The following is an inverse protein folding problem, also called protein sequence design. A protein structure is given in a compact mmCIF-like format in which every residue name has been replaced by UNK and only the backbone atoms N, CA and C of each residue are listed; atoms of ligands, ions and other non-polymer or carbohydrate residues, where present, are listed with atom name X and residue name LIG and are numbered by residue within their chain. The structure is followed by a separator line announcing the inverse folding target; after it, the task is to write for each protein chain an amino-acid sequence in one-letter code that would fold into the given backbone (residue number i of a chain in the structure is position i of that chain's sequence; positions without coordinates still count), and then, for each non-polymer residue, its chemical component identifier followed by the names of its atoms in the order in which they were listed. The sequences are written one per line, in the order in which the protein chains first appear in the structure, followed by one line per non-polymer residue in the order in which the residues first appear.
data_IF_760031676530
#
_entry.id   IF_760031676530
#
_cell.length_a   1.000
_cell.length_b   1.000
_cell.length_c   1.000
_cell.angle_alpha   90.00
_cell.angle_beta   90.00
_cell.angle_gamma   90.00
#
_symmetry.space_group_name_H-M   'P 1'
#
loop_
_entity.id
_entity.type
_entity.pdbx_description
1 polymer ?
#
# COMPACT_ATOMS: atom_id res chain seq x y z
N UNK A 1 -2.72 13.53 31.50
CA UNK A 1 -2.01 11.75 30.17
C UNK A 1 -1.56 12.56 29.02
N UNK A 2 0.04 13.00 28.90
CA UNK A 2 0.74 13.57 28.07
C UNK A 2 0.71 13.24 26.64
N UNK A 3 0.27 13.62 25.87
CA UNK A 3 0.23 13.40 24.48
C UNK A 3 1.96 13.18 23.76
N UNK A 4 2.34 12.16 24.31
CA UNK A 4 4.02 11.83 23.69
C UNK A 4 3.29 12.37 22.17
N UNK A 5 4.51 13.03 21.55
CA UNK A 5 4.49 13.50 20.65
C UNK A 5 4.44 12.56 19.01
N UNK A 6 3.15 11.78 18.36
CA UNK A 6 2.96 10.85 17.84
C UNK A 6 4.31 11.13 16.50
N UNK A 7 4.84 10.15 16.56
CA UNK A 7 6.23 10.39 15.68
C UNK A 7 5.38 10.84 14.10
N UNK A 8 5.55 11.79 13.77
CA UNK A 8 5.12 12.03 12.31
C UNK A 8 5.22 10.11 11.71
N UNK A 9 3.77 9.84 10.76
CA UNK A 9 3.53 8.78 10.04
C UNK A 9 4.74 9.08 8.90
N UNK A 10 5.66 8.21 8.47
CA UNK A 10 6.35 8.54 7.36
C UNK A 10 6.23 7.15 6.56
N UNK A 11 5.92 7.30 5.01
CA UNK A 11 6.27 6.34 4.06
C UNK A 11 7.49 6.50 3.32
N UNK A 12 8.55 5.97 2.98
CA UNK A 12 9.71 5.77 1.89
C UNK A 12 8.97 5.07 0.86
N UNK A 13 9.12 5.35 -0.48
CA UNK A 13 9.09 4.35 -1.82
C UNK A 13 10.24 4.58 -2.53
N UNK A 14 10.88 3.19 -2.40
CA UNK A 14 12.43 2.97 -3.32
C UNK A 14 11.69 2.59 -4.81
N UNK A 15 12.06 3.81 -5.92
CA UNK A 15 12.05 3.42 -7.43
C UNK A 15 11.35 4.51 -7.70
N UNK A 16 12.06 5.67 -8.40
CA UNK A 16 11.29 6.92 -9.54
C UNK A 16 10.66 6.58 -10.50
N UNK A 17 10.09 5.24 -10.84
CA UNK A 17 9.40 5.12 -11.72
C UNK A 17 7.93 5.51 -12.29
N UNK A 18 7.23 5.25 -13.31
CA UNK A 18 5.63 5.75 -12.78
C UNK A 18 4.72 5.25 -11.90
N UNK A 19 5.62 3.55 -11.91
CA UNK A 19 4.36 3.34 -10.45
C UNK A 19 5.03 4.06 -9.05
N UNK A 20 6.28 4.03 -8.59
CA UNK A 20 7.14 4.92 -7.40
C UNK A 20 6.11 5.88 -7.21
N UNK A 21 6.51 6.87 -8.61
CA UNK A 21 6.18 8.12 -8.28
C UNK A 21 4.33 7.91 -8.02
N UNK A 22 3.32 7.65 -8.54
CA UNK A 22 2.09 7.32 -8.35
C UNK A 22 1.96 7.07 -7.11
N UNK A 23 2.64 6.43 -6.22
CA UNK A 23 2.59 5.56 -4.95
C UNK A 23 2.58 6.25 -4.06
N UNK A 24 3.88 7.03 -4.14
CA UNK A 24 4.63 8.22 -3.47
C UNK A 24 3.44 9.87 -3.57
N UNK A 25 2.76 10.08 -5.03
CA UNK A 25 1.72 10.70 -4.80
C UNK A 25 0.20 10.82 -4.20
N UNK A 26 0.19 9.32 -4.33
CA UNK A 26 -0.91 8.86 -3.48
C UNK A 26 -1.07 9.07 -2.01
N UNK A 27 0.04 8.50 -1.30
CA UNK A 27 0.47 9.06 0.40
C UNK A 27 0.36 10.32 0.66
N UNK A 28 1.24 11.43 -0.26
CA UNK A 28 1.54 12.81 -0.13
C UNK A 28 0.06 13.07 -0.36
N UNK A 29 -0.88 13.12 -1.10
CA UNK A 29 -2.52 13.67 -1.28
C UNK A 29 -3.33 13.13 0.14
N UNK A 30 -2.75 11.84 0.48
CA UNK A 30 -3.16 11.58 1.77
C UNK A 30 -2.98 12.31 3.13
N UNK A 31 -2.11 12.88 3.06
CA UNK A 31 -1.02 13.64 4.18
C UNK A 31 0.00 13.03 4.80
N UNK A 32 0.49 11.89 4.24
CA UNK A 32 1.52 11.48 4.93
C UNK A 32 2.78 11.92 4.46
N UNK A 33 3.29 12.41 5.05
CA UNK A 33 5.15 13.00 4.57
C UNK A 33 5.68 11.82 3.77
N UNK A 34 6.19 11.84 2.70
CA UNK A 34 6.49 10.71 1.83
C UNK A 34 7.74 11.06 1.34
N UNK A 35 8.69 10.10 1.09
CA UNK A 35 10.19 9.99 0.52
C UNK A 35 10.16 8.93 -0.50
N UNK A 36 10.46 9.73 -1.48
CA UNK A 36 10.66 9.12 -2.74
C UNK A 36 12.20 8.86 -3.16
N UNK A 37 12.87 7.71 -3.07
CA UNK A 37 13.90 7.53 -3.29
C UNK A 37 14.58 6.80 -4.74
N UNK A 38 15.53 7.65 -5.34
CA UNK A 38 16.28 7.64 -6.90
C UNK A 38 17.65 7.36 -6.54
N UNK A 39 18.15 6.35 -7.51
CA UNK A 39 19.58 6.20 -7.45
C UNK A 39 20.05 7.63 -8.14
N UNK A 40 19.12 7.54 -8.90
CA UNK A 40 19.26 9.00 -9.87
C UNK A 40 18.12 9.96 -9.98
N UNK A 41 17.74 10.78 -8.56
CA UNK A 41 17.03 12.00 -8.54
C UNK A 41 16.78 12.77 -10.06
N UNK A 42 17.66 13.16 -10.71
CA UNK A 42 17.37 14.18 -11.52
C UNK A 42 17.19 13.71 -13.18
N UNK A 43 16.74 12.39 -12.98
CA UNK A 43 15.75 11.31 -13.73
C UNK A 43 14.26 11.11 -13.76
N UNK A 44 14.33 11.53 -12.38
CA UNK A 44 12.98 11.14 -12.01
C UNK A 44 11.79 11.93 -12.00
N UNK A 45 12.32 13.68 -12.81
CA UNK A 45 11.25 14.12 -13.50
C UNK A 45 10.67 14.92 -12.58
N UNK A 46 9.08 15.44 -12.97
CA UNK A 46 8.01 16.56 -11.70
C UNK A 46 7.84 15.20 -10.84
N UNK A 47 8.01 15.37 -9.37
CA UNK A 47 7.06 14.48 -8.23
C UNK A 47 6.05 15.06 -7.97
N UNK A 48 5.02 14.96 -7.12
CA UNK A 48 3.93 15.56 -6.65
C UNK A 48 4.54 16.30 -5.52
N UNK A 49 3.60 17.25 -4.98
CA UNK A 49 3.53 18.10 -3.57
C UNK A 49 3.74 17.48 -2.80
N UNK A 50 4.66 17.79 -1.91
CA UNK A 50 4.85 17.06 -0.22
C UNK A 50 5.20 15.59 -0.59
N UNK A 51 6.08 15.24 -1.36
CA UNK A 51 6.95 13.87 -1.27
C UNK A 51 8.18 14.71 -1.55
N UNK A 52 9.51 14.09 -0.59
CA UNK A 52 10.71 14.71 -1.12
C UNK A 52 11.34 13.83 -1.74
N UNK A 53 12.02 13.95 -2.97
CA UNK A 53 12.88 13.29 -3.32
C UNK A 53 13.98 13.34 -2.94
N UNK A 54 14.62 11.59 -2.95
CA UNK A 54 16.14 11.75 -2.30
C UNK A 54 17.12 11.09 -3.10
N UNK A 55 18.15 11.14 -2.74
CA UNK A 55 19.21 9.43 -3.21
C UNK A 55 19.53 8.32 -2.30
N UNK A 56 18.98 8.55 -1.17
CA UNK A 56 19.35 7.78 -0.05
C UNK A 56 18.20 7.58 0.95
N UNK A 57 18.25 6.60 1.67
CA UNK A 57 17.45 6.04 2.81
C UNK A 57 17.45 7.12 4.20
N UNK A 58 16.84 7.69 4.72
CA UNK A 58 17.31 8.72 6.11
C UNK A 58 17.42 7.91 7.08
N UNK A 59 18.13 8.32 8.22
CA UNK A 59 18.75 7.54 9.50
C UNK A 59 17.77 7.00 9.91
N UNK A 60 17.06 8.12 10.54
CA UNK A 60 15.33 8.26 10.94
C UNK A 60 14.25 6.90 10.31
N UNK A 61 14.25 6.11 10.76
CA UNK A 61 13.09 4.71 10.18
C UNK A 61 11.48 5.32 9.61
N UNK A 62 11.70 5.58 8.35
CA UNK A 62 9.91 5.44 8.17
C UNK A 62 9.19 4.39 8.82
N UNK A 63 8.14 5.00 8.99
CA UNK A 63 6.86 3.21 9.17
C UNK A 63 6.96 2.44 8.09
N UNK A 64 7.13 2.27 6.92
CA UNK A 64 6.95 1.94 6.04
C UNK A 64 7.62 2.06 4.83
N UNK A 65 8.01 0.75 4.24
CA UNK A 65 8.82 0.92 2.66
C UNK A 65 8.12 0.55 1.86
N UNK A 66 7.95 1.17 0.46
CA UNK A 66 7.31 0.49 -0.40
C UNK A 66 8.02 0.64 -1.58
N UNK A 67 8.90 -0.86 -2.33
CA UNK A 67 9.78 -1.39 -3.13
C UNK A 67 8.66 -0.99 -4.34
N UNK A 68 9.51 -0.10 -5.53
CA UNK A 68 8.69 0.06 -6.61
C UNK A 68 9.69 -0.09 -7.68
N UNK A 69 11.04 -0.71 -7.70
CA UNK A 69 12.39 -0.51 -8.44
C UNK A 69 11.92 -1.77 -9.71
N UNK A 70 12.16 -2.06 -10.83
CA UNK A 70 12.39 -2.78 -11.77
C UNK A 70 12.36 -4.56 -11.62
N UNK A 71 10.99 -5.10 -12.33
CA UNK A 71 11.18 -5.97 -12.09
C UNK A 71 12.13 -7.32 -12.24
N UNK A 72 13.11 -7.35 -11.36
CA UNK A 72 14.22 -8.41 -11.61
C UNK A 72 14.47 -8.68 -9.92
N UNK A 73 14.38 -9.94 -9.96
CA UNK A 73 14.25 -10.58 -8.51
C UNK A 73 15.64 -10.22 -7.37
N UNK A 74 16.67 -10.35 -8.32
CA UNK A 74 18.04 -10.23 -7.36
C UNK A 74 17.76 -8.64 -6.87
N UNK A 75 17.48 -7.94 -7.99
CA UNK A 75 17.46 -6.39 -7.29
C UNK A 75 16.66 -6.00 -6.30
N UNK A 76 15.75 -6.75 -6.26
CA UNK A 76 14.19 -6.29 -5.14
C UNK A 76 14.84 -6.78 -3.64
N UNK A 77 15.14 -8.69 -3.57
CA UNK A 77 16.00 -9.03 -2.41
C UNK A 77 17.36 -8.04 -2.07
N UNK A 78 17.86 -7.37 -2.82
CA UNK A 78 19.08 -6.32 -2.70
C UNK A 78 18.68 -5.72 -1.74
N UNK A 79 17.71 -4.54 -2.34
CA UNK A 79 16.94 -3.49 -1.51
C UNK A 79 16.34 -4.01 -0.39
N UNK A 80 15.21 -4.86 -0.12
CA UNK A 80 14.80 -5.15 1.74
C UNK A 80 16.22 -5.68 2.29
N UNK A 81 17.04 -6.21 1.90
CA UNK A 81 18.35 -6.61 2.43
C UNK A 81 19.41 -5.34 3.19
N UNK A 82 19.38 -4.21 2.53
CA UNK A 82 19.94 -2.77 2.39
C UNK A 82 18.69 -2.58 3.50
N UNK A 83 17.53 -2.60 3.15
CA UNK A 83 17.01 -2.07 4.45
C UNK A 83 16.70 -2.61 5.91
N UNK A 84 17.34 -3.70 5.85
CA UNK A 84 17.07 -4.61 6.65
C UNK A 84 18.84 -4.19 7.67
N UNK A 85 19.94 -4.37 7.26
CA UNK A 85 20.68 -3.65 7.56
C UNK A 85 20.82 -2.05 7.84
N UNK A 86 20.12 -1.53 7.73
CA UNK A 86 20.18 0.26 7.63
C UNK A 86 19.05 0.25 9.00
N UNK A 87 18.22 -0.29 9.39
CA UNK A 87 17.83 -0.31 10.21
C UNK A 87 17.26 -1.31 11.39
N UNK A 88 18.22 -2.08 11.10
CA UNK A 88 17.89 -4.03 11.92
C UNK A 88 16.82 -3.36 13.34
N UNK A 89 16.91 -3.23 14.54
CA UNK A 89 16.19 -3.81 15.45
C UNK A 89 14.91 -2.51 15.19
N UNK A 90 14.78 -1.37 14.58
CA UNK A 90 14.33 -0.35 13.89
C UNK A 90 13.37 -0.39 12.62
N UNK A 91 13.50 -1.88 12.38
CA UNK A 91 13.02 -2.10 11.07
C UNK A 91 11.49 -1.73 10.69
N UNK A 92 11.55 -0.95 9.71
CA UNK A 92 10.18 -0.55 8.81
C UNK A 92 9.34 -1.85 8.64
N UNK A 93 8.03 -1.64 8.15
CA UNK A 93 7.30 -2.63 7.59
C UNK A 93 7.89 -2.67 5.76
N UNK A 94 8.13 -3.74 5.56
CA UNK A 94 8.10 -3.60 4.16
C UNK A 94 7.14 -4.23 3.43
N UNK A 95 7.13 -4.02 2.05
CA UNK A 95 6.09 -3.73 1.09
C UNK A 95 6.75 -4.02 -0.35
N UNK A 96 6.26 -5.14 -1.07
CA UNK A 96 6.82 -5.00 -2.30
C UNK A 96 5.93 -4.49 -3.50
N UNK A 97 5.46 -3.49 -4.44
CA UNK A 97 5.12 -3.53 -5.40
C UNK A 97 5.39 -4.80 -6.38
N UNK A 98 5.79 -5.37 -6.65
CA UNK A 98 5.99 -6.24 -7.80
C UNK A 98 4.37 -7.01 -8.00
N UNK A 99 4.09 -7.16 -9.53
CA UNK A 99 2.94 -7.51 -10.08
C UNK A 99 3.33 -9.69 -10.53
N UNK A 100 4.35 -9.60 -10.80
CA UNK A 100 5.07 -11.00 -10.98
C UNK A 100 5.77 -11.90 -10.41
N UNK A 101 6.20 -11.40 -9.56
CA UNK A 101 7.59 -12.11 -8.44
C UNK A 101 7.07 -12.86 -7.83
N UNK A 102 7.65 -14.14 -7.09
CA UNK A 102 6.77 -14.89 -5.97
C UNK A 102 7.05 -13.81 -4.84
N UNK A 103 6.49 -13.61 -3.40
CA UNK A 103 6.76 -12.68 -2.99
C UNK A 103 7.32 -13.87 -1.53
N UNK A 104 6.99 -14.80 -1.54
CA UNK A 104 7.14 -15.71 -0.86
C UNK A 104 8.95 -15.92 -1.15
N UNK A 105 9.46 -15.91 -2.56
CA UNK A 105 10.62 -15.87 -2.64
C UNK A 105 11.47 -14.55 -2.02
N UNK A 106 11.11 -13.71 -2.34
CA UNK A 106 11.49 -12.65 -1.54
C UNK A 106 11.57 -13.25 0.13
N UNK A 107 10.48 -13.23 -0.01
CA UNK A 107 10.31 -13.21 2.12
C UNK A 107 11.87 -14.09 2.24
N UNK A 108 11.39 -15.47 1.97
CA UNK A 108 12.68 -16.78 2.51
C UNK A 108 14.16 -16.02 2.53
N UNK A 109 14.57 -14.69 1.74
CA UNK A 109 15.84 -14.53 2.12
C UNK A 109 15.88 -13.68 2.80
N UNK A 110 14.77 -12.35 3.60
CA UNK A 110 14.84 -11.90 4.60
C UNK A 110 15.55 -12.19 5.84
N UNK A 111 15.82 -11.74 6.50
CA UNK A 111 16.03 -11.81 8.51
C UNK A 111 14.82 -11.76 9.00
N UNK A 112 14.00 -10.72 8.96
CA UNK A 112 13.11 -10.24 9.61
C UNK A 112 11.44 -10.23 8.56
N UNK A 113 11.08 -11.29 7.53
CA UNK A 113 10.17 -11.75 6.66
C UNK A 113 8.80 -11.55 7.68
N UNK A 114 8.74 -11.33 9.00
CA UNK A 114 7.83 -11.06 9.46
C UNK A 114 7.13 -9.61 9.56
N UNK A 115 8.41 -9.02 9.20
CA UNK A 115 7.96 -7.46 8.62
C UNK A 115 7.73 -7.11 6.91
N UNK A 116 7.36 -8.34 6.22
CA UNK A 116 7.53 -8.52 4.78
C UNK A 116 6.13 -8.60 4.62
N UNK A 117 5.50 -8.05 3.55
CA UNK A 117 4.12 -8.00 2.91
C UNK A 117 4.84 -7.83 1.25
N UNK A 118 3.22 -8.08 0.26
CA UNK A 118 2.66 -8.03 -1.02
C UNK A 118 1.93 -6.55 -0.51
N UNK A 119 1.94 -5.03 -1.66
CA UNK A 119 1.30 -4.26 -1.76
C UNK A 119 1.17 -3.76 -3.07
N UNK A 120 -0.02 -4.31 -3.53
CA UNK A 120 -0.08 -3.90 -5.14
C UNK A 120 -1.29 -2.98 -5.31
N UNK A 121 -0.49 -2.28 -6.09
CA UNK A 121 -1.88 -1.11 -6.50
C UNK A 121 -2.06 -1.08 -8.47
N UNK A 122 -3.08 -1.24 -8.33
CA UNK A 122 -3.81 -1.12 -10.09
C UNK A 122 -3.89 -0.19 -10.66
N UNK A 123 -3.36 0.01 -11.89
CA UNK A 123 -2.86 0.95 -12.33
C UNK A 123 -4.51 1.42 -12.91
N UNK A 124 -4.66 2.32 -13.61
CA UNK A 124 -4.08 4.12 -12.95
C UNK A 124 -4.26 4.02 -11.38
N UNK A 125 -3.50 4.39 -10.49
CA UNK A 125 -3.29 4.35 -9.36
C UNK A 125 -4.67 5.43 -8.74
N UNK A 126 -4.79 6.85 -9.79
CA UNK A 126 -6.09 7.55 -9.42
C UNK A 126 -6.86 7.16 -9.92
N UNK A 127 -7.41 6.32 -10.58
CA UNK A 127 -8.82 6.31 -11.14
C UNK A 127 -9.78 4.78 -10.51
N UNK A 128 -9.05 3.85 -9.73
CA UNK A 128 -9.06 2.76 -9.52
C UNK A 128 -8.55 3.12 -7.80
N UNK A 129 -9.27 3.78 -6.61
CA UNK A 129 -8.66 3.79 -5.49
C UNK A 129 -8.12 2.44 -4.83
N UNK A 130 -7.72 1.38 -5.46
CA UNK A 130 -7.75 0.27 -5.02
C UNK A 130 -6.27 -0.05 -4.97
N UNK A 131 -5.93 -0.77 -3.46
CA UNK A 131 -4.66 -1.73 -3.22
C UNK A 131 -5.38 -2.45 -2.68
N UNK A 132 -4.79 -4.03 -3.18
CA UNK A 132 -4.84 -5.10 -2.26
C UNK A 132 -3.48 -5.15 -1.45
N UNK A 133 -3.57 -5.85 -0.83
CA UNK A 133 -2.53 -6.31 0.30
C UNK A 133 -2.48 -7.37 0.35
N UNK A 134 -1.23 -8.09 0.10
CA UNK A 134 -0.84 -9.69 -0.05
C UNK A 134 0.44 -10.34 1.38
N UNK A 135 -0.67 -11.58 1.92
CA UNK A 135 0.64 -12.07 3.21
C UNK A 135 1.28 -13.06 2.81
N UNK A 136 2.73 -13.03 2.83
CA UNK A 136 3.43 -14.33 2.66
C UNK A 136 3.43 -14.83 4.41
N UNK A 137 4.05 -16.23 4.30
CA UNK A 137 3.30 -16.95 5.24
C UNK A 137 3.90 -16.70 7.03
N UNK A 138 5.00 -15.84 6.62
CA UNK A 138 5.71 -15.29 7.88
C UNK A 138 5.17 -13.80 8.52
N UNK A 139 4.27 -12.93 7.54
CA UNK A 139 3.77 -11.56 7.75
C UNK A 139 2.93 -11.68 8.98
N UNK A 140 3.80 -11.21 10.04
CA UNK A 140 2.65 -11.00 11.39
C UNK A 140 1.76 -10.12 11.29
N UNK A 141 0.72 -10.03 12.47
CA UNK A 141 -0.52 -9.35 12.38
C UNK A 141 -0.22 -8.13 11.99
N UNK A 142 0.33 -7.64 13.41
CA UNK A 142 1.63 -6.56 13.46
C UNK A 142 1.64 -5.56 12.28
N UNK A 143 2.34 -6.00 11.36
CA UNK A 143 2.91 -5.02 9.78
C UNK A 143 1.65 -5.40 9.28
N UNK A 144 0.77 -5.63 9.25
CA UNK A 144 -0.49 -5.84 8.60
C UNK A 144 -1.25 -4.63 8.77
N UNK A 145 -1.20 -5.20 10.13
CA UNK A 145 -2.19 -3.49 10.98
C UNK A 145 -1.27 -1.94 10.44
N UNK A 146 -0.57 -2.25 10.79
CA UNK A 146 0.68 -0.59 9.99
C UNK A 146 0.10 -0.36 8.61
N UNK A 147 0.18 -1.65 7.82
CA UNK A 147 -0.06 -1.20 6.39
C UNK A 147 -1.24 -0.61 6.19
N UNK A 148 -1.85 -1.49 6.54
CA UNK A 148 -3.50 -0.84 6.71
C UNK A 148 -3.99 0.51 7.25
N UNK A 149 -3.05 0.94 8.41
CA UNK A 149 -3.57 1.85 9.18
C UNK A 149 -2.77 3.22 7.61
N UNK A 150 -1.74 2.89 7.36
CA UNK A 150 -1.25 3.72 6.32
C UNK A 150 -1.75 4.06 4.86
N UNK A 151 -2.63 2.79 4.71
CA UNK A 151 -2.99 2.23 3.26
C UNK A 151 -4.46 3.27 3.61
N UNK A 152 -5.10 3.23 4.80
CA UNK A 152 -6.51 4.12 4.70
C UNK A 152 -6.61 5.80 4.51
N UNK A 153 -5.04 6.08 4.54
CA UNK A 153 -5.38 7.41 4.25
C UNK A 153 -4.97 7.68 2.29
N UNK A 154 -4.49 6.56 1.66
CA UNK A 154 -4.31 6.57 0.18
C UNK A 154 -5.81 6.00 -0.61
N UNK A 155 -6.88 5.85 0.41
CA UNK A 155 -7.96 5.20 -0.20
C UNK A 155 -8.39 4.04 0.24
N UNK A 156 -9.53 3.17 -0.63
CA UNK A 156 -10.19 2.19 0.43
C UNK A 156 -9.33 0.68 0.27
N UNK A 157 -8.26 0.37 0.89
CA UNK A 157 -7.73 -0.92 1.02
C UNK A 157 -8.72 -2.12 0.95
N UNK A 158 -8.69 -2.96 -0.16
CA UNK A 158 -8.85 -3.88 -0.42
C UNK A 158 -7.69 -4.94 0.77
N UNK A 159 -8.65 -5.53 1.43
CA UNK A 159 -7.72 -6.59 2.26
C UNK A 159 -8.59 -8.00 1.65
N UNK A 160 -7.43 -8.53 0.96
CA UNK A 160 -7.73 -10.34 0.65
C UNK A 160 -7.06 -10.51 -0.43
N UNK A 161 -5.73 -11.36 -0.10
CA UNK A 161 -5.48 -12.98 -0.10
C UNK A 161 -4.14 -13.18 0.90
N UNK A 162 -4.55 -14.51 1.19
CA UNK A 162 -3.24 -15.25 1.65
C UNK A 162 -2.54 -15.37 0.72
N UNK A 163 -1.39 -15.66 0.00
CA UNK A 163 -0.23 -16.33 -0.64
C UNK A 163 -0.48 -17.64 -0.59
N UNK A 164 -1.89 -18.53 -1.36
CA UNK A 164 -2.30 -19.57 -0.73
C UNK A 164 -1.59 -20.62 -0.24
N UNK A 165 -1.97 -21.27 0.89
CA UNK A 165 -1.38 -22.56 1.50
C UNK A 165 -2.73 -23.25 0.96
N UNK A 166 -2.29 -24.96 0.72
CA UNK A 166 -3.33 -25.93 0.89
C UNK A 166 -4.06 -26.40 2.52
N UNK A 167 -4.90 -25.15 2.45
CA UNK A 167 -5.99 -25.25 3.90
C UNK A 167 -7.50 -24.49 3.39
N UNK A 168 -8.53 -25.08 3.29
CA UNK A 168 -9.87 -24.57 3.63
C UNK A 168 -10.53 -24.81 4.47
N UNK A 169 -10.60 -23.17 5.46
CA UNK A 169 -11.94 -23.11 6.91
C UNK A 169 -12.27 -21.70 6.24
N UNK A 170 -13.53 -21.33 6.40
CA UNK A 170 -14.57 -21.98 7.09
C UNK A 170 -14.95 -20.99 8.07
N UNK A 171 -15.91 -20.21 7.91
CA UNK A 171 -16.75 -18.83 8.86
C UNK A 171 -16.29 -17.41 8.71
N UNK A 172 -17.03 -17.00 7.56
CA UNK A 172 -17.79 -15.26 7.74
C UNK A 172 -17.13 -14.57 8.99
N UNK A 173 -16.10 -13.46 8.10
CA UNK A 173 -16.30 -12.38 8.34
C UNK A 173 -16.80 -11.06 8.09
N UNK A 174 -18.23 -10.13 8.80
CA UNK A 174 -18.81 -9.20 7.63
C UNK A 174 -17.85 -8.18 7.42
N UNK A 175 -17.47 -8.26 5.70
CA UNK A 175 -17.10 -6.70 5.47
C UNK A 175 -17.79 -5.57 5.88
N UNK A 176 -17.89 -4.84 6.61
CA UNK A 176 -18.45 -3.46 7.21
C UNK A 176 -17.61 -2.48 6.36
N UNK A 177 -18.88 -2.47 4.98
CA UNK A 177 -18.22 -0.98 4.23
C UNK A 177 -18.87 -0.12 4.42
N UNK A 178 -17.90 0.88 5.03
CA UNK A 178 -18.23 1.78 5.57
C UNK A 178 -18.22 2.80 4.22
N UNK A 179 -18.72 3.06 3.38
CA UNK A 179 -18.92 3.83 2.37
C UNK A 179 -18.33 5.22 2.39
N UNK A 180 -17.26 6.27 2.06
CA UNK A 180 -17.81 7.44 2.36
C UNK A 180 -19.08 8.39 1.79
N UNK A 181 -19.32 8.48 3.11
CA UNK A 181 -20.63 9.89 3.32
C UNK A 181 -20.30 10.83 1.63
N UNK A 182 -20.47 10.65 0.78
CA UNK A 182 -20.43 12.22 -0.01
C UNK A 182 -21.73 12.82 0.22
N UNK A 183 -21.20 14.53 0.62
CA UNK A 183 -22.02 15.66 1.27
C UNK A 183 -22.72 15.84 -0.04
N UNK A 184 -24.25 15.94 -0.60
CA UNK A 184 -24.49 16.49 -0.99
C UNK A 184 -24.82 16.15 -2.62
N UNK A 185 -25.78 15.46 -3.02
CA UNK A 185 -26.35 15.56 -4.05
C UNK A 185 -27.59 14.05 -4.59
N UNK A 186 -28.44 15.46 -4.42
CA UNK A 186 -29.99 14.59 -4.50
C UNK A 186 -30.24 14.01 -5.69
N UNK A 187 -30.49 13.06 -6.29
CA UNK A 187 -31.53 12.26 -7.26
C UNK A 187 -32.58 12.19 -7.11
N UNK A 188 -33.47 11.86 -8.10
CA UNK A 188 -34.97 12.01 -8.11
C UNK A 188 -35.40 10.61 -7.79
N UNK A 189 -36.96 10.57 -7.80
CA UNK A 189 -37.53 9.74 -7.13
C UNK A 189 -37.94 9.20 -8.38
N UNK A 190 -37.45 7.85 -8.80
CA UNK A 190 -38.63 7.32 -9.69
C UNK A 190 -39.81 6.93 -9.11
N UNK A 191 -40.81 6.91 -10.18
CA UNK A 191 -41.75 6.92 -10.05
C UNK A 191 -42.60 5.21 -10.25
N UNK A 192 -43.22 4.26 -9.61
CA UNK A 192 -43.73 3.32 -9.55
C UNK A 192 -44.78 3.64 -10.12
N UNK A 193 -45.63 3.52 -11.49
CA UNK A 193 -46.71 3.18 -12.14
C UNK A 193 -47.14 2.24 -13.07
N UNK A 194 -46.75 0.56 -12.83
CA UNK A 194 -46.94 -0.56 -13.91
C UNK A 194 -48.64 -0.25 -13.45
N UNK A 195 -49.38 0.59 -14.43
CA UNK A 195 -50.74 -0.27 -14.65
C UNK A 195 -50.90 -1.12 -16.05
N UNK A 196 -51.82 -2.31 -15.56
CA UNK A 196 -51.97 -3.36 -16.42
C UNK A 196 -53.10 -2.39 -17.41
N UNK A 197 -53.16 -2.78 -18.50
CA UNK A 197 -53.90 -3.05 -19.28
C UNK A 197 -54.55 -4.06 -19.88
N UNK A 198 -55.41 -4.79 -19.64
CA UNK A 198 -56.64 -5.92 -20.33
C UNK A 198 -57.14 -5.41 -21.31
N UNK A 199 -57.13 -5.38 -21.97
CA UNK A 199 -58.59 -4.61 -22.89
C UNK A 199 -59.47 -5.81 -23.10
N UNK A 200 -60.90 -5.52 -23.25
CA UNK A 200 -62.18 -6.13 -23.63
C UNK A 200 -61.82 -6.77 -25.06
#
# INVERSE_FOLDING_TARGET
MSHEPQAKARVAVIGAGTMGKAIAGTFAQGGIPTILVSRDPSRAGLVETGVELVSELPRDPPCMIVEAVPEEMQLKIGVFLSVERLYGASLPVMASNTSGLPLQEIADRLERPDRFLGIHWFHPAGALPLVETVRVAQTSDESLSVALDLLAATGPPLVSRSSRPSCRVGSQWPVRRVLPGRPGAEFPQADRQTTRNQGG
#
